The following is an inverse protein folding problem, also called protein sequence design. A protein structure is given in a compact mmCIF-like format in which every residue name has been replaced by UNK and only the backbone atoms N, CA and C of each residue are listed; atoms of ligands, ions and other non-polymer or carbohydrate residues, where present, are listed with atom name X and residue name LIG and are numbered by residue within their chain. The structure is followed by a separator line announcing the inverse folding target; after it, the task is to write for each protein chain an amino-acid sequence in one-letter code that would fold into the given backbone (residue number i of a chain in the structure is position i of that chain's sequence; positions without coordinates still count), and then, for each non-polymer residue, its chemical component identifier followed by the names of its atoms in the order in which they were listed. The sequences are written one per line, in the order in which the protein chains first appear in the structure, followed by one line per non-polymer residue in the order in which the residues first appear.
data_IF_477610568478
#
_entry.id   IF_477610568478
#
_cell.length_a   1.000
_cell.length_b   1.000
_cell.length_c   1.000
_cell.angle_alpha   90.00
_cell.angle_beta   90.00
_cell.angle_gamma   90.00
#
_symmetry.space_group_name_H-M   'P 1'
#
loop_
_entity.id
_entity.type
_entity.pdbx_description
1 polymer ?
#
# COMPACT_ATOMS: atom_id res chain seq x y z
N UNK A 1 -17.48 6.97 16.44
CA UNK A 1 -17.60 5.57 16.68
C UNK A 1 -16.70 4.98 17.86
N UNK A 2 -15.59 6.11 18.05
CA UNK A 2 -14.59 5.33 19.25
C UNK A 2 -15.37 5.66 20.64
N UNK A 3 -16.12 7.19 21.09
CA UNK A 3 -16.80 7.07 21.90
C UNK A 3 -18.23 6.05 22.51
N UNK A 4 -18.29 5.41 20.88
CA UNK A 4 -19.28 5.00 21.54
C UNK A 4 -19.09 3.37 21.55
N UNK A 5 -17.56 2.66 21.11
CA UNK A 5 -16.96 1.55 21.50
C UNK A 5 -16.64 1.43 22.97
N UNK A 6 -15.89 2.60 23.37
CA UNK A 6 -16.02 3.11 24.63
C UNK A 6 -17.43 2.44 25.87
N UNK A 7 -18.21 3.57 25.35
CA UNK A 7 -20.07 3.45 25.55
C UNK A 7 -20.23 1.90 26.25
N UNK A 8 -19.94 1.27 25.14
CA UNK A 8 -20.56 -0.19 24.99
C UNK A 8 -19.58 -1.28 26.05
N UNK A 9 -18.44 -0.73 25.99
CA UNK A 9 -17.45 -1.67 26.49
C UNK A 9 -17.54 -1.50 28.41
N UNK A 10 -17.94 -0.08 28.76
CA UNK A 10 -18.24 0.28 29.68
C UNK A 10 -19.09 -0.29 30.96
N UNK A 11 -20.53 -0.59 28.93
CA UNK A 11 -21.61 -1.30 30.06
C UNK A 11 -21.48 -2.63 30.11
N UNK A 12 -20.34 -3.11 29.51
CA UNK A 12 -19.70 -4.77 29.83
C UNK A 12 -18.86 -4.69 30.99
N UNK A 13 -18.85 -3.72 31.41
CA UNK A 13 -18.07 -3.72 33.19
C UNK A 13 -16.51 -3.69 32.82
N UNK A 14 -15.58 -3.64 31.09
CA UNK A 14 -14.71 -4.32 30.64
C UNK A 14 -13.20 -3.02 30.78
N UNK A 15 -13.78 -1.67 30.28
CA UNK A 15 -12.67 -0.54 30.25
C UNK A 15 -13.83 0.91 29.64
N UNK A 16 -13.26 1.93 30.45
CA UNK A 16 -14.43 3.26 30.24
C UNK A 16 -13.40 3.89 29.07
N UNK A 17 -13.85 5.01 28.83
CA UNK A 17 -13.21 5.86 27.47
C UNK A 17 -11.93 6.55 28.62
N UNK A 18 -11.90 6.72 29.52
CA UNK A 18 -10.72 7.42 30.12
C UNK A 18 -9.70 6.48 30.44
N UNK A 19 -9.83 5.43 30.57
CA UNK A 19 -9.11 4.03 30.64
C UNK A 19 -8.22 3.94 29.09
N UNK A 20 -8.72 3.90 28.20
CA UNK A 20 -8.54 3.79 26.62
C UNK A 20 -7.75 5.06 26.87
N UNK A 21 -7.40 6.42 27.01
CA UNK A 21 -6.80 7.99 26.68
C UNK A 21 -5.91 7.18 27.54
N UNK A 22 -6.15 7.14 28.66
CA UNK A 22 -5.00 7.04 29.69
C UNK A 22 -3.71 5.81 28.94
N UNK A 23 -4.39 4.58 28.61
CA UNK A 23 -3.64 3.44 28.14
C UNK A 23 -2.77 4.10 26.24
N UNK A 24 -3.67 4.96 25.81
CA UNK A 24 -3.26 5.30 24.43
C UNK A 24 -2.00 6.26 24.86
N UNK A 25 -2.33 7.54 25.81
CA UNK A 25 -1.50 8.37 26.54
C UNK A 25 -0.28 7.47 26.92
N UNK A 26 -0.35 6.49 27.14
CA UNK A 26 0.80 5.75 28.04
C UNK A 26 1.57 5.04 26.71
N UNK A 27 1.01 4.41 26.02
CA UNK A 27 1.54 4.01 25.06
C UNK A 27 2.31 4.97 23.93
N UNK A 28 2.12 5.71 23.59
CA UNK A 28 2.03 7.44 22.64
C UNK A 28 3.54 7.52 23.51
N UNK A 29 4.11 7.63 24.92
CA UNK A 29 4.63 8.17 25.33
C UNK A 29 6.07 7.30 25.45
N UNK A 30 5.61 5.92 26.06
CA UNK A 30 6.69 4.58 25.48
C UNK A 30 6.86 4.18 24.47
N UNK A 31 6.14 4.51 23.27
CA UNK A 31 6.63 4.65 21.98
C UNK A 31 7.76 5.76 21.43
N UNK A 32 6.98 6.42 21.83
CA UNK A 32 7.73 7.80 20.99
C UNK A 32 8.92 8.68 22.55
N UNK A 33 9.74 8.10 22.53
CA UNK A 33 11.08 8.45 23.97
C UNK A 33 11.68 9.44 23.53
N UNK A 34 11.64 9.55 22.40
CA UNK A 34 12.15 10.69 21.88
C UNK A 34 11.64 12.04 21.93
N UNK A 35 10.41 12.18 21.33
CA UNK A 35 9.75 12.89 21.55
C UNK A 35 9.42 13.60 23.19
N UNK A 36 8.77 12.63 23.93
CA UNK A 36 8.60 13.07 25.34
C UNK A 36 9.58 12.76 26.57
N UNK A 37 10.92 12.05 25.90
CA UNK A 37 11.69 11.92 26.72
C UNK A 37 13.31 12.34 26.46
N UNK A 38 14.61 12.05 27.49
CA UNK A 38 15.83 11.95 27.08
C UNK A 38 15.80 10.43 25.93
N UNK A 39 15.32 10.61 24.62
CA UNK A 39 15.61 9.62 23.42
C UNK A 39 16.95 9.81 22.45
N UNK A 40 18.33 9.00 22.90
CA UNK A 40 19.11 9.21 21.72
C UNK A 40 18.52 8.95 20.02
N UNK A 41 17.34 8.76 19.58
CA UNK A 41 17.12 8.83 18.57
C UNK A 41 17.20 9.93 17.36
N UNK A 42 18.23 10.13 17.23
CA UNK A 42 18.19 11.56 16.66
C UNK A 42 17.97 11.01 14.69
N UNK A 43 17.90 10.12 14.02
CA UNK A 43 17.46 10.20 12.55
C UNK A 43 16.04 8.95 12.71
N UNK A 44 15.36 9.45 10.91
CA UNK A 44 13.87 8.70 11.26
C UNK A 44 14.15 7.55 11.02
N UNK A 45 15.55 6.91 10.90
CA UNK A 45 15.26 5.58 10.46
C UNK A 45 15.99 4.88 12.18
N UNK A 46 16.56 5.52 13.20
CA UNK A 46 16.58 5.60 14.01
C UNK A 46 15.59 4.63 14.80
N UNK A 47 14.17 6.00 14.85
CA UNK A 47 12.83 6.48 15.72
C UNK A 47 12.11 5.30 14.93
N UNK A 48 12.18 4.52 13.83
CA UNK A 48 11.50 3.55 13.10
C UNK A 48 12.01 1.98 13.51
N UNK A 49 13.22 2.05 14.40
CA UNK A 49 14.11 1.11 14.79
C UNK A 49 13.47 0.68 16.14
N UNK A 50 13.32 1.96 16.65
CA UNK A 50 13.35 2.02 18.35
C UNK A 50 11.72 1.63 18.44
N UNK A 51 11.04 2.41 17.20
CA UNK A 51 9.43 2.05 17.48
C UNK A 51 9.25 0.59 17.60
N UNK A 52 9.79 0.11 16.31
CA UNK A 52 9.42 -1.62 16.22
C UNK A 52 10.15 -2.62 17.17
N UNK A 53 10.96 -1.68 17.80
CA UNK A 53 11.12 -2.52 18.82
C UNK A 53 10.61 -2.64 20.07
N UNK A 54 10.24 -1.44 20.44
CA UNK A 54 8.88 -1.27 21.31
C UNK A 54 7.41 -2.08 21.11
N UNK A 55 7.63 -2.44 19.78
CA UNK A 55 6.28 -2.46 19.47
C UNK A 55 6.79 -4.50 19.61
N UNK A 56 7.72 -5.17 19.49
CA UNK A 56 7.82 -6.32 19.55
C UNK A 56 8.07 -7.00 21.27
N UNK A 57 8.51 -6.47 22.36
CA UNK A 57 8.34 -5.82 23.30
C UNK A 57 7.18 -6.04 23.89
N UNK A 58 6.12 -5.17 23.56
CA UNK A 58 4.96 -5.50 24.36
C UNK A 58 4.21 -6.65 23.61
N UNK A 59 4.49 -7.00 22.63
CA UNK A 59 4.05 -7.97 22.08
C UNK A 59 4.39 -9.45 22.72
N UNK A 60 5.05 -9.58 22.87
CA UNK A 60 5.90 -10.49 23.92
C UNK A 60 5.81 -10.54 25.41
N UNK A 61 5.36 -9.62 25.78
CA UNK A 61 4.92 -9.53 27.50
C UNK A 61 3.42 -10.11 27.02
N UNK A 62 2.65 -9.36 25.76
CA UNK A 62 1.07 -10.44 25.65
C UNK A 62 1.26 -11.34 26.00
N UNK A 63 1.90 -12.38 25.81
CA UNK A 63 1.65 -13.93 26.27
C UNK A 63 0.80 -14.83 25.00
N UNK A 64 1.14 -14.83 23.49
CA UNK A 64 1.01 -15.28 22.93
C UNK A 64 1.87 -16.58 22.25
N UNK A 65 1.38 -17.71 22.01
CA UNK A 65 2.20 -18.67 21.30
C UNK A 65 3.41 -18.33 20.33
N UNK A 66 4.30 -18.74 19.75
CA UNK A 66 5.42 -18.29 19.01
C UNK A 66 4.52 -18.40 17.69
N UNK A 67 4.22 -17.37 17.18
CA UNK A 67 3.46 -17.00 15.96
C UNK A 67 4.33 -16.72 15.06
N UNK A 68 4.48 -17.04 13.69
CA UNK A 68 5.21 -16.98 12.49
C UNK A 68 5.87 -15.26 12.21
N UNK A 69 6.82 -14.98 11.75
CA UNK A 69 7.19 -13.79 11.78
C UNK A 69 6.06 -13.22 10.89
N UNK A 70 5.57 -13.23 9.94
CA UNK A 70 3.86 -13.04 9.37
C UNK A 70 3.04 -12.51 10.00
N UNK A 71 2.66 -13.40 11.13
CA UNK A 71 1.55 -13.85 11.61
C UNK A 71 0.98 -12.78 11.96
N UNK A 72 1.80 -11.50 12.45
CA UNK A 72 1.35 -10.59 13.26
C UNK A 72 0.88 -8.99 11.82
N UNK A 73 0.84 -9.82 10.82
CA UNK A 73 0.04 -8.67 9.87
C UNK A 73 -1.43 -8.98 9.44
N UNK A 74 -1.86 -8.15 9.65
CA UNK A 74 -3.78 -8.04 9.67
C UNK A 74 -4.04 -8.26 8.06
N UNK A 75 -4.47 -9.41 7.78
CA UNK A 75 -5.66 -10.26 6.42
C UNK A 75 -6.25 -8.63 6.06
N UNK A 76 -7.02 -8.28 6.71
CA UNK A 76 -8.09 -7.46 6.96
C UNK A 76 -7.99 -6.62 5.69
N UNK A 77 -6.53 -5.92 5.86
CA UNK A 77 -5.98 -4.67 4.93
C UNK A 77 -6.03 -5.02 3.44
N UNK A 78 -6.14 -3.63 2.33
CA UNK A 78 -6.03 -3.47 1.04
C UNK A 78 -4.76 -4.52 1.11
N UNK A 79 -4.68 -5.18 -0.38
CA UNK A 79 -3.61 -6.42 -0.75
C UNK A 79 -2.06 -5.60 -0.51
N UNK A 80 -1.92 -4.60 -1.49
CA UNK A 80 -1.05 -3.47 -1.57
C UNK A 80 -0.12 -3.28 -0.39
N UNK A 81 -1.02 -2.96 1.23
CA UNK A 81 -0.30 -2.51 1.88
C UNK A 81 -0.49 -3.68 2.54
N UNK A 82 -0.79 -4.61 2.65
CA UNK A 82 -0.71 -6.12 3.24
C UNK A 82 0.53 -6.59 2.46
N UNK A 83 1.23 -6.39 1.48
CA UNK A 83 2.42 -7.07 0.89
C UNK A 83 3.29 -5.67 1.26
N UNK A 84 3.43 -4.74 1.31
CA UNK A 84 4.09 -3.58 1.83
C UNK A 84 4.70 -3.95 3.44
N UNK A 85 3.89 -4.65 4.21
CA UNK A 85 4.16 -5.21 5.07
C UNK A 85 4.70 -6.07 5.40
N UNK A 86 4.30 -7.09 4.80
CA UNK A 86 5.25 -8.91 4.36
C UNK A 86 6.48 -8.31 4.28
N UNK A 87 6.52 -8.02 3.16
CA UNK A 87 7.73 -7.17 2.73
C UNK A 87 8.70 -6.54 3.81
N UNK A 88 8.43 -5.54 4.04
CA UNK A 88 9.05 -4.78 5.47
C UNK A 88 9.44 -5.85 6.49
N UNK A 89 8.82 -6.60 6.64
CA UNK A 89 9.23 -7.59 7.87
C UNK A 89 10.09 -9.02 7.76
N UNK A 90 9.99 -9.08 6.04
CA UNK A 90 10.90 -10.13 5.99
C UNK A 90 12.31 -9.68 5.37
N UNK A 91 12.44 -8.45 5.46
CA UNK A 91 13.73 -7.37 4.99
C UNK A 91 14.43 -7.34 6.28
N UNK A 92 13.36 -7.31 7.41
CA UNK A 92 13.75 -6.77 8.85
C UNK A 92 14.73 -8.50 9.27
N UNK A 93 14.18 -9.51 8.94
CA UNK A 93 14.91 -10.56 9.37
C UNK A 93 15.41 -11.04 8.37
N UNK A 94 16.26 -10.26 7.72
CA UNK A 94 17.74 -10.13 6.58
C UNK A 94 17.29 -11.21 5.52
N UNK A 95 15.86 -10.98 5.16
CA UNK A 95 14.91 -12.14 3.52
C UNK A 95 15.12 -10.86 2.96
N UNK A 96 16.09 -9.82 2.41
CA UNK A 96 15.79 -8.88 1.75
C UNK A 96 16.93 -8.57 0.36
N UNK A 97 16.74 -8.05 -0.52
CA UNK A 97 17.42 -8.26 -1.66
C UNK A 97 18.75 -7.02 -1.32
N UNK A 98 19.89 -6.98 -2.14
CA UNK A 98 20.80 -6.44 -1.08
C UNK A 98 20.61 -4.50 -1.60
N UNK A 99 19.87 -4.22 -3.18
CA UNK A 99 20.12 -3.10 -4.25
C UNK A 99 19.00 -2.94 -4.68
N UNK A 100 18.16 -1.84 -5.40
CA UNK A 100 16.95 -1.80 -6.36
C UNK A 100 17.47 -2.92 -7.63
N UNK A 101 19.05 -2.91 -8.09
CA UNK A 101 19.15 -2.89 -9.28
C UNK A 101 18.57 -4.53 -9.39
N UNK A 102 19.08 -5.43 -8.11
CA UNK A 102 18.28 -6.99 -7.90
C UNK A 102 16.95 -7.06 -8.28
N UNK A 103 16.08 -6.08 -7.75
CA UNK A 103 14.60 -6.18 -7.20
C UNK A 103 14.03 -5.65 -8.91
N UNK A 104 14.65 -4.73 -9.60
CA UNK A 104 14.21 -4.47 -11.01
C UNK A 104 14.51 -5.65 -12.25
N UNK A 105 15.74 -6.72 -11.72
CA UNK A 105 15.93 -7.50 -12.41
C UNK A 105 14.75 -8.93 -12.51
N UNK A 106 14.50 -8.71 -11.16
CA UNK A 106 13.29 -9.68 -10.93
C UNK A 106 11.66 -9.07 -11.81
N UNK A 107 11.80 -7.84 -11.62
CA UNK A 107 10.28 -7.72 -12.22
C UNK A 107 10.18 -7.70 -13.50
N UNK A 108 11.86 -7.97 -14.51
CA UNK A 108 12.03 -8.59 -15.68
C UNK A 108 11.88 -9.99 -15.90
N UNK A 109 12.16 -10.42 -14.68
CA UNK A 109 11.86 -12.08 -14.85
C UNK A 109 10.45 -12.32 -14.42
N UNK A 110 9.62 -11.89 -14.01
CA UNK A 110 8.33 -11.58 -13.43
C UNK A 110 7.68 -11.83 -14.84
N UNK A 111 7.56 -10.78 -15.48
CA UNK A 111 7.57 -9.92 -16.75
C UNK A 111 7.43 -11.55 -18.25
N UNK A 112 8.55 -11.67 -18.16
CA UNK A 112 8.85 -12.71 -19.04
C UNK A 112 8.65 -14.22 -19.01
N UNK A 113 8.38 -14.31 -17.11
CA UNK A 113 7.14 -15.69 -16.84
C UNK A 113 5.84 -15.60 -17.42
N UNK A 114 4.78 -14.45 -16.69
CA UNK A 114 3.76 -13.88 -17.62
C UNK A 114 3.68 -14.74 -19.06
N UNK A 115 4.41 -13.74 -20.05
CA UNK A 115 4.95 -14.64 -21.22
C UNK A 115 4.77 -15.92 -21.72
N UNK A 116 5.71 -16.72 -20.59
CA UNK A 116 5.62 -18.25 -20.78
C UNK A 116 4.35 -18.60 -20.57
N UNK A 117 3.91 -18.20 -19.33
CA UNK A 117 2.44 -18.98 -19.10
C UNK A 117 1.45 -18.58 -20.23
N UNK A 118 1.69 -17.16 -20.28
CA UNK A 118 0.21 -17.25 -21.38
C UNK A 118 0.58 -17.82 -22.91
N UNK A 119 1.76 -18.18 -23.05
CA UNK A 119 1.74 -18.98 -24.25
C UNK A 119 1.86 -20.65 -24.07
N UNK A 120 1.75 -20.93 -23.38
CA UNK A 120 1.78 -22.57 -22.49
C UNK A 120 0.26 -22.89 -22.61
N UNK A 121 -0.54 -21.40 -22.29
CA UNK A 121 -1.96 -21.26 -22.06
C UNK A 121 -2.55 -21.90 -20.90
N UNK A 122 -1.46 -21.72 -19.48
CA UNK A 122 -1.49 -22.21 -18.52
C UNK A 122 -2.25 -20.76 -17.71
N UNK A 123 -3.86 -20.59 -17.09
CA UNK A 123 -4.40 -19.61 -16.52
C UNK A 123 -4.03 -19.33 -15.47
N UNK A 124 -3.91 -20.35 -15.03
CA UNK A 124 -3.65 -20.53 -13.42
C UNK A 124 -2.56 -19.90 -13.23
N UNK A 125 -1.67 -20.85 -14.10
CA UNK A 125 -0.32 -20.04 -13.93
C UNK A 125 0.13 -18.73 -13.94
N UNK A 126 -0.96 -17.94 -15.32
CA UNK A 126 -0.52 -16.44 -15.74
C UNK A 126 -0.91 -15.77 -14.42
N UNK A 127 -2.51 -16.24 -13.51
CA UNK A 127 -2.76 -15.50 -12.17
C UNK A 127 -1.52 -15.34 -10.87
N UNK A 128 -0.75 -16.47 -10.88
CA UNK A 128 0.15 -16.51 -10.07
C UNK A 128 1.51 -15.53 -10.18
N UNK A 129 2.15 -15.29 -11.59
CA UNK A 129 3.01 -14.47 -12.19
C UNK A 129 2.47 -13.27 -11.92
N UNK A 130 1.44 -12.72 -12.17
CA UNK A 130 0.68 -11.40 -12.16
C UNK A 130 0.38 -10.86 -10.72
N UNK A 131 0.17 -12.15 -9.26
CA UNK A 131 0.76 -11.93 -8.29
C UNK A 131 1.65 -11.61 -7.83
N UNK A 132 2.72 -12.12 -8.44
CA UNK A 132 4.55 -12.58 -8.06
C UNK A 132 4.98 -10.94 -8.62
N UNK A 133 4.71 -10.58 -9.83
CA UNK A 133 4.86 -9.12 -10.48
C UNK A 133 4.46 -8.27 -9.01
N UNK A 134 3.10 -8.56 -9.06
CA UNK A 134 2.75 -6.81 -8.28
C UNK A 134 3.47 -6.97 -7.13
N UNK A 135 3.91 -8.21 -5.88
CA UNK A 135 4.32 -8.25 -5.36
C UNK A 135 6.07 -8.01 -5.15
N UNK A 136 6.28 -8.11 -6.53
CA UNK A 136 7.87 -7.42 -6.84
C UNK A 136 8.06 -5.94 -6.97
N UNK A 137 6.62 -5.47 -7.43
CA UNK A 137 6.88 -3.65 -7.93
C UNK A 137 6.41 -3.48 -6.25
N UNK A 138 5.88 -3.80 -5.33
CA UNK A 138 5.62 -3.56 -4.16
C UNK A 138 7.00 -3.19 -3.54
N UNK A 139 7.97 -4.22 -3.26
CA UNK A 139 9.22 -4.49 -3.22
C UNK A 139 10.12 -3.26 -3.77
N UNK A 140 10.27 -2.79 -5.46
CA UNK A 140 10.61 -1.36 -5.90
C UNK A 140 10.08 -0.36 -4.80
N UNK A 141 8.84 -0.06 -5.11
CA UNK A 141 8.24 0.79 -3.67
C UNK A 141 8.80 0.95 -2.28
N UNK A 142 8.76 -0.15 -2.10
CA UNK A 142 9.74 -0.65 -0.71
C UNK A 142 11.72 0.44 -0.72
N UNK A 143 11.47 -0.35 -1.39
CA UNK A 143 13.25 0.49 -1.70
C UNK A 143 13.37 1.93 -2.56
N UNK A 144 12.61 2.17 -2.94
CA UNK A 144 12.48 3.71 -3.26
C UNK A 144 11.47 4.75 -1.93
N UNK A 145 10.95 3.93 -1.08
CA UNK A 145 10.65 4.49 -0.09
C UNK A 145 9.40 5.50 -0.09
N UNK A 146 8.49 4.87 -1.35
CA UNK A 146 7.16 4.87 -1.63
C UNK A 146 6.29 4.31 -0.71
N UNK A 147 5.02 4.49 -0.57
CA UNK A 147 3.59 3.89 0.03
C UNK A 147 3.27 3.05 -1.85
N UNK A 148 3.29 1.79 -2.03
CA UNK A 148 2.53 1.74 -2.82
C UNK A 148 0.98 1.85 -3.44
N UNK A 149 0.17 1.45 -1.99
CA UNK A 149 -1.26 1.93 -1.69
C UNK A 149 -1.37 3.20 -2.39
N UNK A 150 -0.48 4.15 -1.43
CA UNK A 150 -1.48 5.70 -2.11
C UNK A 150 -0.66 6.09 -2.96
N UNK A 151 0.43 5.98 -3.73
CA UNK A 151 0.77 5.77 -4.74
C UNK A 151 -0.44 5.12 -6.40
N UNK A 152 -0.73 4.07 -5.91
CA UNK A 152 -1.41 3.94 -6.90
C UNK A 152 -3.16 4.74 -6.86
N UNK A 153 -3.73 4.86 -5.16
CA UNK A 153 -4.40 5.78 -5.18
C UNK A 153 -4.65 7.05 -5.91
N UNK A 154 -3.14 7.39 -5.69
CA UNK A 154 -3.52 9.11 -6.67
C UNK A 154 -2.91 8.47 -8.39
N UNK A 155 -2.51 7.58 -8.68
CA UNK A 155 -2.71 7.35 -10.41
C UNK A 155 -4.22 7.02 -10.15
N UNK A 156 -4.50 6.20 -9.54
CA UNK A 156 -6.85 6.41 -9.95
C UNK A 156 -7.07 7.40 -9.80
N UNK A 157 -7.06 8.29 -9.27
CA UNK A 157 -7.38 9.73 -9.16
C UNK A 157 -6.98 10.15 -10.35
N UNK A 158 -6.23 10.59 -10.83
CA UNK A 158 -5.69 11.11 -12.22
C UNK A 158 -6.18 10.64 -13.32
N UNK A 159 -6.61 9.18 -12.92
CA UNK A 159 -6.88 8.22 -14.09
C UNK A 159 -8.67 9.04 -14.68
N UNK A 160 -9.11 9.19 -13.14
CA UNK A 160 -10.91 9.50 -13.09
C UNK A 160 -10.56 10.60 -13.86
N UNK A 161 -10.03 11.62 -12.90
CA UNK A 161 -9.90 13.16 -13.71
C UNK A 161 -9.56 13.11 -15.17
N UNK A 162 -9.11 12.83 -15.72
CA UNK A 162 -8.37 12.58 -17.19
C UNK A 162 -9.59 12.03 -17.92
N UNK A 163 -10.01 10.69 -17.76
CA UNK A 163 -11.44 10.23 -18.38
C UNK A 163 -12.80 10.96 -17.91
N UNK A 164 -12.62 12.09 -17.06
CA UNK A 164 -14.00 12.61 -16.97
C UNK A 164 -13.68 13.35 -17.81
N UNK A 165 -12.40 14.33 -18.57
CA UNK A 165 -12.14 15.17 -19.18
C UNK A 165 -12.33 14.91 -20.94
N UNK A 166 -12.32 13.76 -21.24
CA UNK A 166 -12.65 12.99 -22.20
C UNK A 166 -13.86 12.50 -22.42
N UNK A 167 -14.98 12.25 -21.33
CA UNK A 167 -16.25 12.28 -21.25
C UNK A 167 -16.95 13.14 -21.48
N UNK A 168 -16.13 14.75 -20.83
CA UNK A 168 -16.85 15.95 -21.36
C UNK A 168 -16.75 16.37 -22.49
N UNK A 169 -15.23 16.19 -23.45
CA UNK A 169 -15.35 16.56 -24.82
C UNK A 169 -15.44 15.98 -25.59
N UNK A 170 -16.00 14.81 -25.18
CA UNK A 170 -16.85 14.17 -26.45
C UNK A 170 -18.47 14.78 -26.00
N UNK A 171 -18.99 15.14 -25.08
CA UNK A 171 -20.39 15.74 -24.65
C UNK A 171 -20.39 16.96 -25.58
N UNK A 172 -19.72 17.53 -25.25
CA UNK A 172 -19.22 19.12 -26.04
C UNK A 172 -19.36 18.68 -27.24
N UNK A 173 -18.73 17.78 -28.25
CA UNK A 173 -19.27 17.90 -29.53
C UNK A 173 -20.59 16.65 -30.16
N UNK A 174 -21.57 16.92 -28.99
CA UNK A 174 -22.40 15.87 -29.02
C UNK A 174 -22.65 14.53 -29.50
N UNK A 175 -21.03 13.75 -29.09
CA UNK A 175 -20.93 12.52 -29.24
C UNK A 175 -20.30 11.51 -28.09
N UNK A 176 -20.94 10.45 -28.81
CA UNK A 176 -20.69 9.16 -27.74
C UNK A 176 -19.66 8.29 -27.79
N UNK A 177 -19.35 7.35 -26.66
CA UNK A 177 -17.60 7.20 -26.99
C UNK A 177 -18.25 6.08 -28.36
N UNK A 178 -19.24 4.85 -28.20
CA UNK A 178 -19.30 4.35 -29.51
C UNK A 178 -19.29 4.87 -30.47
N UNK A 179 -19.78 6.32 -31.06
CA UNK A 179 -19.91 6.65 -32.13
C UNK A 179 -18.56 7.46 -32.34
N UNK A 180 -17.80 8.01 -31.15
CA UNK A 180 -16.42 8.38 -31.68
C UNK A 180 -15.53 7.14 -31.74
N UNK A 181 -15.84 5.83 -31.56
CA UNK A 181 -15.13 5.19 -31.95
C UNK A 181 -15.33 4.13 -33.04
N UNK A 182 -16.34 4.02 -33.77
CA UNK A 182 -16.95 4.13 -34.76
C UNK A 182 -16.37 4.88 -35.91
N UNK A 183 -16.22 6.12 -35.80
CA UNK A 183 -16.23 6.76 -37.10
C UNK A 183 -14.44 7.40 -36.88
N UNK A 184 -13.65 7.50 -35.28
CA UNK A 184 -12.44 7.79 -35.66
C UNK A 184 -11.61 6.52 -34.42
N UNK A 185 -12.29 5.43 -34.18
CA UNK A 185 -11.65 4.48 -32.80
C UNK A 185 -11.02 4.93 -31.94
N UNK A 186 -9.61 4.60 -31.52
CA UNK A 186 -9.28 5.40 -30.12
C UNK A 186 -8.91 6.93 -30.53
N UNK A 187 -8.69 6.90 -31.61
CA UNK A 187 -7.91 8.35 -31.57
C UNK A 187 -8.03 9.65 -31.41
N UNK A 188 -9.47 9.72 -31.61
CA UNK A 188 -10.31 10.90 -30.81
C UNK A 188 -10.26 11.22 -29.25
N UNK A 189 -10.38 9.73 -28.66
CA UNK A 189 -10.36 9.77 -26.82
C UNK A 189 -9.07 9.81 -26.88
N UNK A 190 -7.74 9.59 -27.33
CA UNK A 190 -6.42 9.61 -27.55
C UNK A 190 -5.80 10.94 -27.61
N UNK A 191 -6.55 12.14 -27.99
CA UNK A 191 -6.39 12.96 -28.40
C UNK A 191 -6.31 13.88 -27.48
N UNK A 192 -8.24 13.71 -26.99
CA UNK A 192 -8.84 14.27 -25.47
C UNK A 192 -8.08 14.01 -24.39
N UNK A 193 -7.70 12.73 -24.22
CA UNK A 193 -6.75 12.03 -23.31
C UNK A 193 -5.01 13.10 -23.19
N UNK A 194 -4.97 13.51 -24.19
CA UNK A 194 -3.20 14.06 -24.34
C UNK A 194 -3.76 15.41 -24.02
N UNK A 195 -4.88 16.10 -24.22
CA UNK A 195 -4.91 17.47 -23.72
C UNK A 195 -5.61 17.32 -21.92
N UNK A 196 -5.80 16.29 -21.82
CA UNK A 196 -6.22 16.57 -20.11
C UNK A 196 -4.96 16.25 -19.37
N UNK A 197 -3.94 15.11 -20.45
CA UNK A 197 -2.81 15.58 -19.56
C UNK A 197 -2.09 16.97 -19.61
N UNK A 198 -2.18 17.65 -20.57
CA UNK A 198 -1.26 19.11 -20.67
C UNK A 198 -2.45 19.75 -19.48
N UNK A 199 -3.24 20.08 -19.26
CA UNK A 199 -4.38 20.80 -18.43
C UNK A 199 -3.88 20.24 -17.15
N UNK A 200 -3.43 19.38 -16.83
CA UNK A 200 -3.33 18.49 -15.38
C UNK A 200 -1.73 19.24 -15.09
N UNK A 201 -1.34 19.35 -15.98
CA UNK A 201 0.52 19.60 -15.44
C UNK A 201 0.36 20.96 -14.55
N UNK A 202 1.20 20.73 -13.27
CA UNK A 202 1.07 22.25 -12.39
C UNK A 202 1.89 23.28 -13.14
#
# INVERSE_FOLDING_TARGET
QAVFYARMAEEEGKFTIADALEAINEKLIRRHPHVFADGDARTPEQVLKRWDQIKAEEKAVRGGSPQGLLDGVPRAQPALAEAAQISRKAARAGFDWDNLAQVVAKVREELDEIERARRAGDSEQVEGEIGDLLFTIVNVARFLGVDPEQALRRTNLKFRQRFAFVESGLAAQGRTFEQSRAEHGIAEMESLWQRAKKEERP
#
